data_IF_572301883527
#
_entry.id   IF_572301883527
#
_cell.length_a   1.000
_cell.length_b   1.000
_cell.length_c   1.000
_cell.angle_alpha   90.00
_cell.angle_beta   90.00
_cell.angle_gamma   90.00
#
_symmetry.space_group_name_H-M   'P 1'
#
loop_
_entity.id
_entity.type
_entity.pdbx_description
1 polymer ?
#
# COMPACT_ATOMS: atom_id res chain seq x y z
N UNK A 1 8.30 9.63 -22.39
CA UNK A 1 8.15 9.98 -21.47
C UNK A 1 6.71 10.90 -20.97
N UNK A 2 5.80 10.70 -20.42
CA UNK A 2 4.39 11.35 -21.04
C UNK A 2 3.95 12.01 -19.73
N UNK A 3 4.40 13.09 -19.62
CA UNK A 3 3.98 13.76 -18.89
C UNK A 3 2.41 14.71 -18.94
N UNK A 4 1.74 13.43 -18.51
CA UNK A 4 0.18 13.85 -18.75
C UNK A 4 -0.09 15.23 -17.92
N UNK A 5 -0.69 15.99 -18.16
CA UNK A 5 -1.02 17.18 -17.58
C UNK A 5 -2.46 17.07 -16.85
N UNK A 6 -1.99 16.49 -15.59
CA UNK A 6 -3.23 16.42 -14.11
C UNK A 6 -3.87 17.77 -14.10
N UNK A 7 -5.16 17.67 -14.75
CA UNK A 7 -6.25 18.78 -13.92
C UNK A 7 -5.54 18.70 -12.82
N UNK A 8 -5.44 20.34 -12.28
CA UNK A 8 -5.05 20.43 -10.47
C UNK A 8 -6.28 20.36 -9.57
N UNK A 9 -7.58 19.53 -9.63
CA UNK A 9 -8.41 18.93 -9.40
C UNK A 9 -7.93 17.90 -8.68
N UNK A 10 -6.92 17.10 -9.78
CA UNK A 10 -6.54 15.60 -9.26
C UNK A 10 -5.10 15.72 -8.07
N UNK A 11 -5.35 15.18 -6.79
CA UNK A 11 -4.32 14.97 -5.60
C UNK A 11 -3.22 13.92 -6.40
N UNK A 12 -1.93 14.45 -6.29
CA UNK A 12 -0.93 13.30 -6.62
C UNK A 12 -1.29 12.19 -6.00
N UNK A 13 -1.29 10.48 -6.57
CA UNK A 13 -1.05 9.29 -5.43
C UNK A 13 -0.09 9.59 -4.69
N UNK A 14 -0.05 8.48 -3.80
CA UNK A 14 1.27 8.56 -2.79
C UNK A 14 2.08 7.29 -3.46
N UNK A 15 1.52 6.91 -4.35
CA UNK A 15 2.33 5.45 -4.89
C UNK A 15 2.75 5.66 -6.40
N UNK A 16 3.93 6.00 -6.99
CA UNK A 16 4.20 6.15 -8.33
C UNK A 16 3.29 5.09 -9.00
N UNK A 17 2.89 5.29 -10.39
CA UNK A 17 2.24 4.52 -11.38
C UNK A 17 3.64 2.99 -11.56
N UNK A 18 4.73 3.49 -11.73
CA UNK A 18 5.93 2.88 -11.97
C UNK A 18 6.37 1.08 -10.79
N UNK A 19 5.95 1.74 -9.56
CA UNK A 19 6.37 0.34 -8.34
C UNK A 19 5.79 -1.20 -8.54
N UNK A 20 6.51 -1.63 -8.59
CA UNK A 20 5.95 -3.14 -8.52
C UNK A 20 5.80 -3.52 -7.05
N UNK A 21 4.16 -3.92 -6.74
CA UNK A 21 3.92 -4.21 -5.60
C UNK A 21 3.86 -5.81 -5.40
N UNK A 22 5.34 -6.43 -4.71
CA UNK A 22 5.00 -7.51 -4.72
C UNK A 22 5.48 -7.74 -3.25
N UNK A 23 4.77 -8.88 -2.46
CA UNK A 23 4.95 -9.36 -1.07
C UNK A 23 6.16 -9.77 -0.47
N UNK A 24 7.06 -10.12 -1.38
CA UNK A 24 8.47 -10.07 -0.92
C UNK A 24 9.25 -8.93 -0.78
N UNK A 25 8.44 -7.85 -1.39
CA UNK A 25 8.93 -6.38 -0.96
C UNK A 25 8.54 -6.03 -0.07
N UNK A 26 8.86 -6.08 1.36
CA UNK A 26 8.18 -5.58 3.00
C UNK A 26 7.99 -3.92 3.11
N UNK A 27 8.34 -3.25 2.60
CA UNK A 27 8.48 -1.61 2.41
C UNK A 27 7.24 -1.06 1.62
N UNK A 28 6.61 -1.65 0.45
CA UNK A 28 5.16 -0.98 0.49
C UNK A 28 3.70 -1.71 0.91
N UNK A 29 3.86 -2.89 1.36
CA UNK A 29 2.99 -3.58 2.48
C UNK A 29 3.08 -3.00 3.86
N UNK A 30 4.22 -2.52 4.17
CA UNK A 30 4.28 -2.12 5.76
C UNK A 30 3.92 -0.71 5.73
N UNK A 31 3.98 0.38 4.59
CA UNK A 31 3.26 1.55 4.63
C UNK A 31 2.02 1.46 4.32
N UNK A 32 1.18 0.57 3.64
CA UNK A 32 -0.17 0.46 3.28
C UNK A 32 -0.98 -0.50 4.83
N UNK A 33 -0.61 -0.54 5.81
CA UNK A 33 -0.97 -1.44 7.10
C UNK A 33 -0.74 0.11 8.53
N UNK A 34 -1.79 -0.12 9.00
CA UNK A 34 -1.62 0.88 10.25
C UNK A 34 -1.16 -0.09 11.40
N UNK A 35 -0.14 1.06 12.48
CA UNK A 35 0.33 0.53 13.37
C UNK A 35 -0.28 -0.69 13.95
N UNK A 36 -1.60 -1.03 13.93
CA UNK A 36 -2.49 -1.94 14.12
C UNK A 36 -2.15 -3.77 13.47
N UNK A 37 -1.48 -3.24 12.52
CA UNK A 37 -1.59 -4.30 11.80
C UNK A 37 -3.26 -4.23 10.75
N UNK A 38 -3.57 -2.94 10.66
CA UNK A 38 -5.23 -2.97 10.12
C UNK A 38 -4.79 -2.46 8.45
N UNK A 39 -4.97 -3.21 7.60
CA UNK A 39 -5.24 -2.49 5.82
C UNK A 39 -5.85 -1.30 6.21
N UNK A 40 -5.24 -0.41 5.48
CA UNK A 40 -5.84 1.18 4.98
C UNK A 40 -6.48 1.24 4.28
N UNK A 41 -7.27 2.35 4.54
CA UNK A 41 -8.29 2.68 3.09
C UNK A 41 -7.58 3.00 2.10
N UNK A 42 -8.42 3.06 0.91
CA UNK A 42 -7.73 3.87 -0.46
C UNK A 42 -8.03 5.59 -0.26
N UNK A 43 -8.85 5.57 0.25
CA UNK A 43 -8.66 7.11 0.82
C UNK A 43 -7.20 7.44 1.18
N UNK A 44 -6.89 7.19 2.19
CA UNK A 44 -5.93 7.48 3.11
C UNK A 44 -4.38 7.16 2.53
N UNK A 45 -4.45 5.92 1.57
CA UNK A 45 -3.41 5.72 1.15
C UNK A 45 -3.19 6.50 -0.31
N UNK A 46 -4.38 7.44 -0.78
CA UNK A 46 -4.84 7.86 -2.69
C UNK A 46 -4.25 7.36 -3.22
N UNK A 47 -4.54 6.14 -3.36
CA UNK A 47 -4.32 4.76 -3.90
C UNK A 47 -5.33 4.77 -5.57
N UNK A 48 -5.00 4.47 -6.12
CA UNK A 48 -5.88 4.04 -7.31
C UNK A 48 -6.54 2.48 -7.12
N UNK A 49 -7.67 2.40 -7.72
CA UNK A 49 -8.70 0.98 -7.45
C UNK A 49 -7.54 -0.39 -7.90
N UNK A 50 -7.29 -0.49 -8.54
CA UNK A 50 -5.92 -1.07 -8.89
C UNK A 50 -5.06 -1.32 -8.17
N UNK A 51 -4.30 -0.27 -8.46
CA UNK A 51 -3.06 -0.48 -6.76
C UNK A 51 -3.83 -0.79 -5.74
N UNK A 52 -4.90 -0.57 -5.18
CA UNK A 52 -5.31 -0.97 -3.87
C UNK A 52 -5.35 -2.38 -3.97
N UNK A 53 -6.30 -2.97 -5.08
CA UNK A 53 -6.29 -4.53 -5.27
C UNK A 53 -4.87 -5.19 -5.15
N UNK A 54 -4.13 -4.62 -5.61
CA UNK A 54 -2.72 -5.51 -5.75
C UNK A 54 -2.40 -5.18 -4.51
N UNK A 55 -2.24 -3.95 -3.55
CA UNK A 55 -1.49 -3.93 -2.46
C UNK A 55 -2.46 -4.95 -1.05
N UNK A 56 -3.96 -4.99 -1.41
CA UNK A 56 -4.17 -5.92 -0.26
C UNK A 56 -3.67 -7.75 -0.97
N UNK A 57 -3.72 -7.81 -2.13
CA UNK A 57 -3.29 -9.01 -2.35
C UNK A 57 -2.05 -9.64 -1.55
N UNK A 58 -1.33 -8.31 -1.90
CA UNK A 58 0.43 -8.21 -1.52
C UNK A 58 0.36 -8.81 0.25
N UNK A 59 -0.27 -7.77 0.53
CA UNK A 59 -0.16 -7.85 2.21
C UNK A 59 -0.90 -9.36 2.91
N UNK A 60 -2.20 -9.52 1.65
CA UNK A 60 -2.20 -10.83 2.38
C UNK A 60 -1.39 -11.97 1.99
N UNK A 61 -1.00 -12.13 0.87
CA UNK A 61 -0.02 -13.15 0.83
C UNK A 61 1.03 -12.97 2.14
N UNK A 62 1.91 -12.01 1.84
CA UNK A 62 2.75 -11.63 2.68
C UNK A 62 2.54 -11.90 4.30
N UNK A 63 1.16 -12.33 4.59
CA UNK A 63 0.64 -12.68 6.35
C UNK A 63 0.63 -14.33 6.13
N UNK A 64 0.34 -14.53 4.68
CA UNK A 64 0.52 -16.04 5.15
C UNK A 64 1.76 -16.43 4.88
N UNK A 65 2.81 -16.13 4.44
CA UNK A 65 3.82 -16.15 3.78
C UNK A 65 5.05 -15.75 4.46
N UNK A 66 4.71 -14.49 5.93
CA UNK A 66 5.64 -14.51 6.98
C UNK A 66 5.36 -14.97 8.45
N UNK A 67 6.57 -15.36 9.25
CA UNK A 67 6.56 -15.52 10.63
C UNK A 67 6.90 -15.03 11.46
N UNK A 68 6.42 -13.49 10.97
CA UNK A 68 6.37 -12.12 12.04
C UNK A 68 5.15 -11.46 11.73
N UNK A 69 3.84 -11.01 13.06
CA UNK A 69 3.54 -10.33 12.84
C UNK A 69 3.29 -9.19 11.93
N UNK A 70 2.98 -8.48 11.14
CA UNK A 70 2.47 -7.15 10.48
C UNK A 70 1.92 -6.16 11.72
N UNK A 71 2.13 -6.34 12.52
CA UNK A 71 1.36 -5.84 14.07
C UNK A 71 2.77 -5.34 14.88
N UNK A 72 2.76 -4.01 15.17
CA UNK A 72 3.55 -3.38 16.47
C UNK A 72 2.62 -3.46 17.58
N UNK A 73 3.09 -4.36 18.55
CA UNK A 73 2.60 -4.55 19.55
C UNK A 73 2.71 -3.88 20.85
N UNK A 74 2.51 -2.44 20.02
CA UNK A 74 2.58 -0.97 20.67
C UNK A 74 1.52 -0.79 21.30
N UNK A 75 0.96 -1.05 22.18
CA UNK A 75 -0.64 -0.73 23.21
C UNK A 75 0.24 0.09 24.29
N UNK A 76 0.29 1.20 24.42
CA UNK A 76 -0.12 2.21 25.54
C UNK A 76 -1.73 2.56 25.49
#
# INVERSE_FOLDING_TARGET
MNESKLSSRRRLPLIGSGETVDHKNMSLPRRSISKRGKILSKQTNRSTSKQQRLMTTAVKRARISAPSPLVNNETR
#
